data_IF_148719428331
#
_entry.id   IF_148719428331
#
_cell.length_a   1.000
_cell.length_b   1.000
_cell.length_c   1.000
_cell.angle_alpha   90.00
_cell.angle_beta   90.00
_cell.angle_gamma   90.00
#
_symmetry.space_group_name_H-M   'P 1'
#
loop_
_entity.id
_entity.type
_entity.pdbx_description
1 polymer ?
#
# COMPACT_ATOMS: atom_id res chain seq x y z
N UNK A 1 -13.35 14.82 3.44
CA UNK A 1 -12.18 13.97 3.69
C UNK A 1 -12.52 12.74 2.66
N UNK A 2 -11.45 12.16 1.69
CA UNK A 2 -11.58 10.95 1.13
C UNK A 2 -11.02 10.03 1.54
N UNK A 3 -11.82 8.60 1.91
CA UNK A 3 -11.81 7.40 2.45
C UNK A 3 -10.45 6.91 1.61
N UNK A 4 -9.35 6.23 1.84
CA UNK A 4 -8.71 5.14 1.60
C UNK A 4 -9.53 3.95 1.86
N UNK A 5 -9.66 3.27 0.89
CA UNK A 5 -9.89 1.45 0.66
C UNK A 5 -8.98 0.95 0.27
N UNK A 6 -8.55 -0.41 1.40
CA UNK A 6 -7.27 -0.96 0.89
C UNK A 6 -7.74 -2.75 1.60
N UNK A 7 -6.95 -3.76 0.31
CA UNK A 7 -7.17 -5.26 0.69
C UNK A 7 -5.78 -5.18 1.61
N UNK A 8 -5.89 -6.19 2.50
CA UNK A 8 -4.38 -6.56 3.36
C UNK A 8 -3.99 -7.65 3.02
N UNK A 9 -3.07 -8.36 2.87
CA UNK A 9 -3.26 -9.95 2.39
C UNK A 9 -1.53 -10.37 2.93
N UNK A 10 -1.71 -11.26 3.86
CA UNK A 10 -0.12 -11.83 4.43
C UNK A 10 0.67 -12.22 3.59
N UNK A 11 1.41 -12.79 3.28
CA UNK A 11 2.35 -13.05 2.58
C UNK A 11 2.99 -14.99 2.03
N UNK A 12 2.46 -15.22 3.17
CA UNK A 12 2.28 -16.48 3.06
C UNK A 12 1.60 -17.44 4.64
N UNK A 13 0.67 -18.41 3.94
CA UNK A 13 0.03 -18.95 5.18
C UNK A 13 0.44 -20.31 5.42
N UNK A 14 0.52 -21.41 4.35
CA UNK A 14 0.80 -22.59 3.69
C UNK A 14 1.09 -22.60 2.47
N UNK A 15 1.99 -23.55 2.20
CA UNK A 15 2.38 -24.61 0.76
C UNK A 15 3.56 -24.39 0.47
N UNK A 16 3.69 -23.86 -1.25
CA UNK A 16 4.54 -23.52 -1.98
C UNK A 16 4.55 -22.10 -2.26
N UNK A 17 5.85 -20.77 -2.30
CA UNK A 17 5.62 -19.61 -2.16
C UNK A 17 4.89 -19.33 -3.48
N UNK A 18 5.88 -19.70 -4.16
CA UNK A 18 5.02 -19.59 -5.62
C UNK A 18 3.65 -19.54 -6.26
N UNK A 19 2.97 -20.43 -5.04
CA UNK A 19 1.13 -21.07 -5.60
C UNK A 19 0.47 -19.49 -4.96
N UNK A 20 -0.47 -18.61 -6.08
CA UNK A 20 -0.92 -17.58 -5.69
C UNK A 20 -1.90 -17.90 -4.61
N UNK A 21 -2.26 -18.97 -4.31
CA UNK A 21 -3.69 -19.91 -4.16
C UNK A 21 -3.50 -19.66 -2.43
N UNK A 22 -1.96 -19.49 -2.26
CA UNK A 22 -1.39 -20.38 -0.82
C UNK A 22 -1.18 -18.42 0.21
N UNK A 23 -1.76 -17.39 -0.84
CA UNK A 23 -2.01 -16.04 0.41
C UNK A 23 -3.57 -16.13 0.40
N UNK A 24 -3.88 -15.65 1.65
CA UNK A 24 -5.26 -15.61 1.96
C UNK A 24 -5.58 -14.41 2.74
N UNK A 25 -6.32 -13.32 1.82
CA UNK A 25 -6.83 -12.01 2.45
C UNK A 25 -7.30 -12.06 4.05
N UNK A 26 -6.88 -11.11 4.45
CA UNK A 26 -7.36 -10.37 6.10
C UNK A 26 -8.98 -10.07 6.08
N UNK A 27 -9.67 -10.79 6.87
CA UNK A 27 -11.12 -10.81 6.90
C UNK A 27 -11.29 -11.05 8.44
N UNK A 28 -12.73 -10.71 8.67
CA UNK A 28 -13.42 -10.86 10.17
C UNK A 28 -13.87 -12.27 10.51
N UNK A 29 -14.07 -13.44 11.21
CA UNK A 29 -14.72 -14.44 11.38
C UNK A 29 -16.15 -14.41 11.68
N UNK A 30 -16.95 -15.20 10.42
CA UNK A 30 -18.03 -14.79 10.66
C UNK A 30 -18.97 -15.43 11.90
N UNK A 31 -18.16 -16.19 12.63
CA UNK A 31 -19.22 -16.88 14.03
C UNK A 31 -19.34 -16.18 15.12
N UNK A 32 -18.55 -15.07 15.50
CA UNK A 32 -18.85 -13.98 16.11
C UNK A 32 -17.87 -12.33 16.31
N UNK A 33 -17.91 -12.33 15.02
CA UNK A 33 -17.73 -10.81 14.28
C UNK A 33 -16.64 -10.26 14.87
N UNK A 34 -15.39 -10.76 15.68
CA UNK A 34 -14.96 -10.14 16.74
C UNK A 34 -13.01 -10.45 16.25
N UNK A 35 -12.69 -11.57 16.02
CA UNK A 35 -11.35 -11.78 15.88
C UNK A 35 -10.87 -11.52 13.90
N UNK A 36 -9.45 -10.82 13.56
CA UNK A 36 -9.44 -10.45 12.71
C UNK A 36 -8.61 -11.58 12.23
N UNK A 37 -9.09 -12.18 10.92
CA UNK A 37 -7.98 -13.56 10.44
C UNK A 37 -7.59 -13.41 9.23
N UNK A 38 -6.87 -14.12 8.62
CA UNK A 38 -6.32 -14.03 7.44
C UNK A 38 -6.37 -15.72 6.49
N UNK A 39 -7.66 -16.06 6.33
CA UNK A 39 -7.80 -17.68 5.93
C UNK A 39 -8.75 -17.10 4.80
N UNK A 40 -9.26 -16.17 4.24
CA UNK A 40 -10.18 -16.56 3.19
C UNK A 40 -9.90 -16.70 1.60
N UNK A 41 -10.49 -17.35 1.13
CA UNK A 41 -10.27 -18.01 -0.37
C UNK A 41 -10.45 -16.52 -1.09
N UNK A 42 -11.56 -16.13 -1.41
CA UNK A 42 -12.34 -14.95 -2.10
C UNK A 42 -12.18 -13.44 -1.17
N UNK A 43 -12.00 -12.23 -2.12
CA UNK A 43 -12.09 -10.74 -1.41
C UNK A 43 -13.54 -10.31 -1.92
N UNK A 44 -14.26 -10.73 -0.41
CA UNK A 44 -15.29 -10.06 -0.34
C UNK A 44 -15.28 -8.37 0.38
N UNK A 45 -16.66 -7.73 0.60
CA UNK A 45 -16.33 -6.06 1.24
C UNK A 45 -15.96 -6.49 2.89
N UNK A 46 -15.71 -8.07 3.51
CA UNK A 46 -15.09 -8.28 4.77
C UNK A 46 -13.60 -8.02 4.37
N UNK A 47 -13.15 -8.22 3.35
CA UNK A 47 -11.75 -7.98 3.18
C UNK A 47 -11.06 -6.64 3.03
N UNK A 48 -12.08 -5.73 2.73
CA UNK A 48 -11.82 -4.19 2.11
C UNK A 48 -12.05 -3.33 3.60
N UNK A 49 -10.82 -2.48 3.89
CA UNK A 49 -10.13 -1.89 5.24
C UNK A 49 -10.34 -0.22 4.64
N UNK A 50 -10.99 0.60 5.72
CA UNK A 50 -10.70 2.18 5.56
C UNK A 50 -9.38 2.50 6.29
N UNK A 51 -8.55 2.83 5.58
CA UNK A 51 -7.60 3.44 6.29
C UNK A 51 -7.39 4.84 6.18
N UNK A 52 -7.32 5.22 7.61
CA UNK A 52 -7.60 6.63 8.38
C UNK A 52 -6.15 7.31 9.14
N UNK A 53 -5.70 8.35 8.51
CA UNK A 53 -4.35 8.77 9.16
C UNK A 53 -4.53 9.78 9.90
N UNK A 54 -4.05 9.52 11.58
CA UNK A 54 -4.26 10.21 12.40
C UNK A 54 -2.72 11.18 12.05
N UNK A 55 -3.34 12.50 12.27
CA UNK A 55 -2.45 13.68 11.89
C UNK A 55 -1.35 14.04 13.40
N UNK A 56 -1.66 13.54 14.00
CA UNK A 56 -1.24 13.90 15.63
C UNK A 56 0.03 12.94 16.25
N UNK A 57 -0.34 11.66 15.95
CA UNK A 57 0.56 10.88 16.35
C UNK A 57 1.70 10.01 14.63
N UNK A 58 0.97 10.54 13.61
CA UNK A 58 1.60 9.90 12.11
C UNK A 58 1.30 8.69 11.89
N UNK A 59 0.37 7.86 12.58
CA UNK A 59 -0.19 6.49 12.60
C UNK A 59 -1.36 6.39 11.83
N UNK A 60 -1.63 4.90 11.42
CA UNK A 60 -3.06 4.79 10.67
C UNK A 60 -3.80 4.22 11.74
N UNK A 61 -4.95 4.38 11.44
CA UNK A 61 -6.47 3.20 11.90
C UNK A 61 -6.62 2.45 11.53
N UNK A 62 -7.02 1.68 11.26
CA UNK A 62 -7.60 0.52 10.02
C UNK A 62 -8.97 0.17 10.41
N UNK A 63 -9.75 0.16 9.85
CA UNK A 63 -11.62 -0.05 9.45
C UNK A 63 -11.81 -0.45 9.12
N UNK A 64 -12.74 -1.42 9.80
CA UNK A 64 -14.07 -2.24 9.14
C UNK A 64 -15.18 -1.40 8.68
N UNK A 65 -15.99 -2.44 7.28
CA UNK A 65 -16.49 -1.63 6.99
C UNK A 65 -18.23 -1.62 7.50
N UNK A 66 -17.95 -2.10 8.62
CA UNK A 66 -18.67 -2.32 10.07
C UNK A 66 -18.66 -1.57 10.85
N UNK A 67 -18.02 -0.44 10.30
CA UNK A 67 -17.24 1.18 11.67
C UNK A 67 -16.81 0.47 12.65
N UNK A 68 -16.09 -0.55 12.74
CA UNK A 68 -15.07 -1.20 14.05
C UNK A 68 -13.53 -0.68 13.56
N UNK A 69 -12.53 -1.08 14.49
CA UNK A 69 -11.46 -0.73 14.08
C UNK A 69 -10.97 -2.08 14.84
N UNK A 70 -9.51 -2.35 13.90
CA UNK A 70 -8.37 -3.15 14.48
C UNK A 70 -7.72 -2.48 15.59
N UNK A 71 -7.82 -3.19 16.80
CA UNK A 71 -7.30 -3.02 18.01
C UNK A 71 -6.79 -3.85 18.68
N UNK A 72 -5.67 -4.05 19.34
CA UNK A 72 -4.71 -4.42 19.98
C UNK A 72 -5.54 -4.85 21.37
N UNK A 73 -5.59 -5.81 21.63
CA UNK A 73 -5.96 -6.49 23.05
C UNK A 73 -5.03 -6.80 23.68
N UNK A 74 -5.19 -6.77 25.22
CA UNK A 74 -4.13 -7.04 26.46
C UNK A 74 -3.69 -8.61 26.09
N UNK A 75 -4.40 -9.25 25.57
CA UNK A 75 -3.67 -10.85 25.32
C UNK A 75 -2.48 -10.98 23.64
N UNK A 76 -2.62 -9.54 23.18
CA UNK A 76 -2.04 -9.08 22.23
C UNK A 76 -2.44 -9.49 20.76
N UNK A 77 -3.74 -10.28 21.17
CA UNK A 77 -4.62 -10.66 19.67
C UNK A 77 -5.31 -9.71 19.30
N UNK A 78 -5.22 -9.37 17.54
CA UNK A 78 -5.85 -8.20 16.94
C UNK A 78 -7.61 -8.33 16.89
N UNK A 79 -8.47 -7.46 17.02
CA UNK A 79 -9.74 -7.36 17.32
C UNK A 79 -10.28 -6.74 16.52
N UNK A 80 -11.74 -6.59 16.22
CA UNK A 80 -12.41 -5.51 15.55
C UNK A 80 -13.17 -5.04 16.14
N UNK A 81 -13.36 -4.87 17.10
CA UNK A 81 -14.76 -4.75 18.26
C UNK A 81 -15.08 -3.04 18.72
N UNK A 82 -13.61 -2.18 19.10
CA UNK A 82 -14.18 -0.57 19.10
C UNK A 82 -14.77 0.03 17.92
N UNK A 83 -16.36 0.86 18.32
CA UNK A 83 -16.58 1.32 17.32
C UNK A 83 -16.00 2.84 17.48
N UNK A 84 -14.94 3.30 18.28
CA UNK A 84 -14.32 4.72 18.54
C UNK A 84 -12.94 4.34 18.33
N UNK A 85 -12.26 5.14 17.74
CA UNK A 85 -10.50 5.42 17.84
C UNK A 85 -10.13 5.44 19.51
N UNK A 86 -8.76 4.61 19.26
CA UNK A 86 -8.44 4.39 20.85
C UNK A 86 -7.09 4.61 20.59
N UNK A 87 -5.93 4.70 21.39
CA UNK A 87 -4.51 4.43 21.35
C UNK A 87 -3.88 2.59 20.99
N UNK A 88 -5.07 2.12 21.52
CA UNK A 88 -4.96 0.65 20.72
C UNK A 88 -5.00 0.23 19.30
N UNK A 89 -5.78 1.04 18.79
CA UNK A 89 -6.39 0.71 17.28
C UNK A 89 -5.44 1.79 16.18
N UNK A 90 -4.38 2.23 17.12
CA UNK A 90 -3.06 3.25 16.19
C UNK A 90 -2.56 2.35 15.88
N UNK A 91 -1.93 1.83 14.57
CA UNK A 91 -0.55 1.09 13.95
C UNK A 91 0.10 2.03 13.26
N UNK A 92 1.94 1.33 13.47
CA UNK A 92 2.71 2.02 12.71
C UNK A 92 2.98 1.07 11.11
N UNK A 93 3.09 1.94 10.17
CA UNK A 93 3.14 1.17 8.60
C UNK A 93 4.67 1.37 8.71
N UNK A 94 5.14 0.08 8.88
CA UNK A 94 6.54 -0.10 8.68
C UNK A 94 6.96 -0.83 7.18
N UNK A 95 7.54 -0.44 5.87
CA UNK A 95 7.17 -0.57 4.49
C UNK A 95 8.52 -0.95 4.07
N UNK A 96 8.99 -2.03 3.51
CA UNK A 96 9.49 -3.03 3.50
C UNK A 96 10.43 -3.23 1.72
N UNK A 97 11.30 -3.38 1.58
CA UNK A 97 12.06 -3.12 0.35
C UNK A 97 11.55 -3.57 -0.72
N UNK A 98 10.87 -5.50 -0.64
CA UNK A 98 10.31 -5.74 -1.26
C UNK A 98 8.84 -5.31 -1.84
N UNK A 99 8.21 -4.49 -1.23
CA UNK A 99 7.09 -3.72 -1.19
C UNK A 99 5.99 -4.07 -0.38
N UNK A 100 6.57 -5.26 0.67
CA UNK A 100 5.28 -5.77 2.18
C UNK A 100 5.38 -4.39 2.90
N UNK A 101 4.64 -4.50 3.67
CA UNK A 101 3.85 -3.47 4.90
C UNK A 101 4.02 -4.81 6.06
N UNK A 102 4.57 -3.92 7.43
CA UNK A 102 4.56 -4.67 8.82
C UNK A 102 3.76 -3.77 9.56
N UNK A 103 2.67 -4.36 10.29
CA UNK A 103 1.88 -3.30 11.03
C UNK A 103 2.80 -3.60 12.39
N UNK A 104 2.94 -2.25 13.31
CA UNK A 104 3.30 -2.33 14.14
C UNK A 104 2.21 -1.49 15.55
N UNK A 105 2.24 -2.38 16.35
CA UNK A 105 0.55 -2.29 17.34
C UNK A 105 1.43 -1.57 18.38
N UNK A 106 0.61 -0.66 19.18
CA UNK A 106 0.82 0.03 20.01
C UNK A 106 1.75 -0.96 21.34
N UNK A 107 1.85 -2.01 21.26
CA UNK A 107 2.60 -2.61 22.58
C UNK A 107 4.37 -2.85 21.82
N UNK A 108 4.70 -1.81 20.71
CA UNK A 108 5.62 -1.60 19.99
C UNK A 108 5.94 -3.22 18.96
N UNK A 109 5.05 -4.30 19.44
CA UNK A 109 4.91 -5.57 18.86
C UNK A 109 4.53 -5.32 17.39
N UNK A 110 5.50 -6.40 16.27
CA UNK A 110 4.58 -6.45 14.78
C UNK A 110 3.33 -7.39 14.77
N UNK A 111 2.27 -7.12 13.90
CA UNK A 111 1.21 -8.17 14.04
C UNK A 111 1.82 -9.35 12.75
N UNK A 112 1.68 -10.23 13.66
CA UNK A 112 1.76 -11.66 12.66
C UNK A 112 0.73 -12.50 12.47
N UNK A 113 0.88 -13.38 11.60
CA UNK A 113 -0.18 -14.21 10.95
C UNK A 113 -0.06 -15.42 11.94
N UNK A 114 -0.88 -15.99 12.68
CA UNK A 114 -0.77 -17.21 13.51
C UNK A 114 -0.94 -18.27 12.34
N UNK A 115 -0.42 -19.75 12.08
CA UNK A 115 -1.03 -20.68 11.07
C UNK A 115 -2.57 -20.95 11.42
N UNK A 116 -2.92 -20.52 12.44
CA UNK A 116 -4.76 -20.70 12.45
C UNK A 116 -5.17 -19.51 11.50
N UNK A 117 -4.67 -18.41 11.21
CA UNK A 117 -4.82 -17.12 10.35
C UNK A 117 -4.91 -15.81 11.14
N UNK A 118 -5.61 -15.83 12.69
CA UNK A 118 -5.52 -14.82 13.51
C UNK A 118 -4.07 -14.32 13.70
N UNK A 119 -4.79 -13.17 13.86
CA UNK A 119 -3.60 -11.73 13.92
C UNK A 119 -3.45 -11.99 15.42
N UNK A 120 -1.65 -11.48 15.06
CA UNK A 120 -1.32 -11.22 17.01
C UNK A 120 -0.48 -10.19 17.00
N UNK A 121 0.05 -9.10 17.55
CA UNK A 121 0.92 -8.18 17.85
C UNK A 121 1.97 -8.97 18.72
N UNK A 122 2.75 -9.81 18.16
CA UNK A 122 4.12 -10.74 18.65
C UNK A 122 5.47 -10.48 18.43
N UNK A 123 5.59 -10.25 17.22
CA UNK A 123 6.62 -10.35 16.14
C UNK A 123 7.57 -9.20 16.47
N UNK A 124 8.52 -9.35 16.90
CA UNK A 124 10.35 -8.87 17.80
C UNK A 124 10.59 -7.53 16.20
N UNK A 125 10.13 -7.99 15.18
CA UNK A 125 11.01 -7.50 13.92
C UNK A 125 9.57 -7.17 12.91
N UNK A 126 9.97 -6.28 11.80
CA UNK A 126 9.20 -6.43 10.70
C UNK A 126 9.77 -6.49 9.92
N UNK A 127 10.97 -7.95 9.83
CA UNK A 127 11.61 -8.28 9.06
C UNK A 127 11.21 -10.09 8.98
N UNK A 128 10.31 -10.41 10.14
CA UNK A 128 9.53 -11.37 10.72
C UNK A 128 8.13 -11.89 9.75
N UNK A 129 8.53 -12.58 8.91
CA UNK A 129 7.95 -13.03 7.70
C UNK A 129 6.15 -13.33 7.99
N UNK A 130 6.03 -13.63 8.75
CA UNK A 130 4.39 -13.73 9.67
C UNK A 130 3.88 -12.57 9.65
N UNK A 131 4.73 -11.95 9.64
CA UNK A 131 4.69 -9.68 10.03
C UNK A 131 4.75 -9.02 8.77
N UNK A 132 4.91 -10.06 7.72
CA UNK A 132 4.56 -9.03 6.20
C UNK A 132 2.99 -9.29 5.62
N UNK A 133 3.30 -8.18 5.18
CA UNK A 133 1.65 -8.48 4.38
C UNK A 133 1.85 -7.49 2.97
N UNK A 134 0.89 -8.13 1.85
CA UNK A 134 0.74 -7.17 0.55
C UNK A 134 0.18 -6.00 0.88
N UNK A 135 -0.39 -5.19 0.48
CA UNK A 135 -0.65 -3.95 0.57
C UNK A 135 -1.59 -3.22 -1.18
N UNK A 136 -3.34 -3.21 -1.25
CA UNK A 136 -3.40 -2.89 -2.37
C UNK A 136 -4.32 -1.90 -2.22
N UNK A 137 -4.32 -0.44 -2.58
CA UNK A 137 -5.40 1.01 -2.73
C UNK A 137 -6.17 0.39 -4.12
N UNK A 138 -7.36 0.05 -3.47
CA UNK A 138 -8.11 -0.39 -4.45
C UNK A 138 -9.30 0.69 -4.72
N UNK A 139 -9.97 2.10 -3.98
CA UNK A 139 -10.61 2.92 -4.24
C UNK A 139 -9.92 4.05 -5.22
N UNK A 140 -8.97 3.37 -6.18
CA UNK A 140 -8.18 4.43 -6.75
C UNK A 140 -7.70 3.63 -7.60
N UNK A 141 -8.87 2.97 -8.36
CA UNK A 141 -8.32 2.32 -10.32
C UNK A 141 -7.82 3.60 -11.00
N UNK A 142 -7.76 4.62 -11.07
CA UNK A 142 -7.10 6.19 -11.60
C UNK A 142 -6.84 7.02 -10.46
N UNK A 143 -5.48 7.42 -10.56
CA UNK A 143 -4.92 8.04 -9.88
C UNK A 143 -4.28 9.42 -10.95
N UNK A 144 -4.14 10.70 -10.03
CA UNK A 144 -4.06 11.86 -10.86
C UNK A 144 -2.92 12.31 -9.62
N UNK A 145 -1.60 12.41 -9.92
CA UNK A 145 -0.41 12.46 -9.08
C UNK A 145 -0.11 13.84 -9.55
N UNK A 146 0.58 14.44 -7.92
CA UNK A 146 0.98 15.60 -7.89
C UNK A 146 2.12 15.76 -7.20
N UNK A 147 3.19 16.65 -7.34
CA UNK A 147 4.52 16.82 -6.61
C UNK A 147 4.16 18.55 -6.29
N UNK A 148 5.35 18.73 -5.40
CA UNK A 148 5.47 20.05 -5.33
C UNK A 148 5.85 21.27 -6.85
N UNK A 149 6.32 20.64 -7.81
CA UNK A 149 6.36 20.90 -8.87
C UNK A 149 5.49 21.30 -9.81
N UNK A 150 4.16 20.60 -9.58
CA UNK A 150 3.02 20.20 -10.23
C UNK A 150 2.28 19.19 -10.25
N UNK A 151 1.44 18.78 -11.50
CA UNK A 151 0.89 17.69 -12.00
C UNK A 151 2.00 16.70 -12.87
N UNK A 152 1.98 15.32 -12.60
CA UNK A 152 2.13 13.81 -13.49
C UNK A 152 1.69 14.56 -15.04
N UNK A 153 2.25 14.29 -15.70
CA UNK A 153 1.74 14.16 -16.98
C UNK A 153 3.00 14.44 -18.32
N UNK A 154 2.81 14.00 -19.76
CA UNK A 154 3.22 13.55 -20.86
C UNK A 154 4.18 15.35 -20.97
N UNK A 155 5.88 15.03 -21.47
CA UNK A 155 6.58 15.84 -21.43
C UNK A 155 5.74 17.09 -22.31
N UNK A 156 5.09 17.00 -23.69
CA UNK A 156 4.51 17.17 -24.93
C UNK A 156 3.66 16.48 -25.45
N UNK A 157 2.40 16.80 -26.27
CA UNK A 157 1.11 15.93 -26.63
C UNK A 157 1.69 14.60 -27.18
N UNK A 158 2.79 14.90 -27.90
CA UNK A 158 3.68 13.80 -28.94
C UNK A 158 5.22 13.18 -28.27
N UNK A 159 5.12 13.26 -27.23
CA UNK A 159 6.40 12.44 -26.21
C UNK A 159 5.51 11.43 -24.94
N UNK A 160 5.75 10.26 -24.97
CA UNK A 160 5.63 9.34 -24.14
C UNK A 160 6.46 9.65 -22.43
N UNK A 161 7.53 10.19 -22.90
CA UNK A 161 8.11 10.36 -21.52
C UNK A 161 6.98 12.05 -20.61
N UNK A 162 7.45 10.81 -19.20
CA UNK A 162 6.74 11.74 -18.05
C UNK A 162 7.49 12.93 -17.41
N UNK A 163 6.85 14.08 -16.89
CA UNK A 163 7.25 14.83 -16.01
C UNK A 163 6.11 15.08 -15.32
N UNK A 164 6.99 15.81 -14.11
CA UNK A 164 5.98 15.99 -12.89
C UNK A 164 5.63 18.06 -12.55
N UNK A 165 6.14 18.79 -13.47
CA UNK A 165 5.64 20.21 -13.63
C UNK A 165 4.78 20.77 -14.38
N UNK A 166 3.56 19.53 -14.38
CA UNK A 166 2.76 20.10 -15.59
C UNK A 166 1.17 21.28 -14.70
N UNK A 167 0.89 21.67 -15.16
CA UNK A 167 -0.32 22.76 -14.84
C UNK A 167 -1.80 21.70 -14.83
N UNK A 168 -1.49 21.04 -16.09
CA UNK A 168 -2.56 20.10 -16.35
C UNK A 168 -2.37 18.60 -15.69
N UNK A 169 -3.37 17.48 -15.30
CA UNK A 169 -2.82 16.26 -14.82
C UNK A 169 -3.13 15.81 -16.06
N UNK A 170 -2.54 14.52 -16.34
CA UNK A 170 -2.91 13.09 -16.69
C UNK A 170 -3.36 12.54 -15.94
N UNK A 171 -4.39 11.80 -16.51
CA UNK A 171 -5.18 9.89 -15.82
C UNK A 171 -4.04 8.81 -15.60
N UNK A 172 -3.76 8.59 -14.47
CA UNK A 172 -2.86 6.96 -14.63
C UNK A 172 -3.86 6.14 -14.22
N UNK A 173 -4.04 5.20 -14.92
CA UNK A 173 -4.62 3.79 -14.54
C UNK A 173 -3.97 2.72 -13.92
N UNK A 174 -4.52 2.49 -12.84
CA UNK A 174 -3.81 1.65 -11.87
C UNK A 174 -4.39 0.36 -11.77
N UNK A 175 -3.54 -0.91 -12.32
CA UNK A 175 -3.86 -2.01 -12.64
C UNK A 175 -3.08 -2.90 -11.55
N UNK A 176 -3.81 -3.94 -10.92
CA UNK A 176 -3.19 -4.91 -9.76
C UNK A 176 -2.57 -5.75 -10.33
N UNK A 177 -1.76 -5.69 -10.13
CA UNK A 177 -0.02 -6.93 -10.00
C UNK A 177 -0.70 -8.17 -8.71
N UNK A 178 1.16 -8.96 -9.03
CA UNK A 178 1.19 -10.08 -7.90
C UNK A 178 1.81 -9.21 -6.74
N UNK A 179 1.77 -9.71 -5.41
CA UNK A 179 2.43 -9.84 -4.75
C UNK A 179 2.56 -8.17 -4.07
N UNK A 180 1.66 -7.52 -4.01
CA UNK A 180 1.13 -5.60 -3.36
C UNK A 180 1.84 -4.95 -4.82
N UNK A 181 2.32 -5.54 -5.85
CA UNK A 181 2.85 -4.62 -7.15
C UNK A 181 1.20 -4.09 -7.95
N UNK A 182 1.53 -2.76 -8.31
CA UNK A 182 0.56 -2.49 -9.48
C UNK A 182 1.37 -1.95 -10.67
N UNK A 183 0.51 -1.86 -11.44
CA UNK A 183 0.95 -1.35 -13.14
C UNK A 183 0.19 0.09 -13.30
N UNK A 184 1.25 0.77 -13.75
CA UNK A 184 0.72 2.31 -13.92
C UNK A 184 0.48 2.36 -15.24
N UNK A 185 -0.76 2.72 -16.16
CA UNK A 185 -1.02 2.98 -17.55
C UNK A 185 -1.32 4.30 -17.98
N UNK A 186 -0.50 4.79 -18.51
CA UNK A 186 -0.82 6.33 -19.13
C UNK A 186 -1.60 6.47 -20.14
N UNK A 187 -2.26 7.31 -20.14
CA UNK A 187 -3.51 7.94 -20.76
C UNK A 187 -3.55 7.50 -22.59
N UNK A 188 -2.12 7.49 -23.12
CA UNK A 188 -2.23 6.52 -24.47
C UNK A 188 -2.07 5.50 -24.64
N UNK A 189 -2.17 4.53 -23.31
CA UNK A 189 -2.26 3.41 -23.47
C UNK A 189 -0.79 2.77 -23.19
N UNK A 190 0.33 2.76 -22.96
CA UNK A 190 1.34 2.32 -22.52
C UNK A 190 1.75 2.37 -21.18
N UNK A 191 2.28 0.99 -21.02
CA UNK A 191 2.72 1.34 -19.44
C UNK A 191 3.77 2.17 -18.93
N UNK A 192 3.59 2.27 -17.73
CA UNK A 192 5.01 3.14 -17.08
C UNK A 192 5.99 2.14 -17.23
N UNK A 193 7.24 2.51 -17.26
CA UNK A 193 8.95 2.10 -17.11
C UNK A 193 9.80 3.00 -16.73
N UNK A 194 10.85 2.48 -16.11
CA UNK A 194 12.29 3.32 -15.91
C UNK A 194 12.72 3.23 -17.28
N UNK A 195 12.99 4.17 -17.86
CA UNK A 195 13.86 4.26 -19.33
C UNK A 195 15.17 5.78 -19.42
N UNK A 196 16.38 5.30 -18.93
CA UNK A 196 17.24 5.78 -18.99
C UNK A 196 17.32 6.90 -17.41
N UNK A 197 17.22 7.90 -17.77
CA UNK A 197 17.12 8.66 -16.80
C UNK A 197 15.84 9.11 -16.77
N UNK A 198 14.45 8.94 -17.10
CA UNK A 198 12.95 9.06 -16.39
C UNK A 198 11.75 8.13 -16.69
N UNK A 199 10.52 8.00 -16.43
CA UNK A 199 9.86 7.40 -17.06
C UNK A 199 9.16 7.67 -18.18
N UNK A 200 9.02 6.43 -18.94
CA UNK A 200 8.07 6.62 -19.77
C UNK A 200 6.90 5.73 -19.65
N UNK A 201 6.16 6.40 -20.58
CA UNK A 201 4.61 5.55 -21.23
C UNK A 201 4.54 5.07 -21.78
N UNK A 202 4.81 4.25 -22.65
CA UNK A 202 5.45 3.64 -23.74
C UNK A 202 5.34 1.71 -23.85
N UNK A 203 5.50 1.38 -22.86
CA UNK A 203 5.44 0.00 -22.83
C UNK A 203 4.52 -0.77 -22.98
N UNK A 204 4.69 -1.74 -23.77
CA UNK A 204 3.79 -2.84 -24.09
C UNK A 204 3.67 -4.21 -22.93
N UNK A 205 5.01 -3.94 -22.17
CA UNK A 205 4.95 -4.81 -20.85
C UNK A 205 4.98 -4.09 -18.96
N UNK A 206 4.48 -4.55 -18.61
CA UNK A 206 4.00 -3.71 -17.22
C UNK A 206 5.11 -4.32 -16.34
N UNK A 207 5.78 -2.67 -15.88
CA UNK A 207 7.19 -2.74 -15.12
C UNK A 207 5.86 -2.49 -13.65
N UNK A 208 6.56 -3.13 -12.38
CA UNK A 208 5.78 -3.79 -11.47
C UNK A 208 6.18 -2.63 -10.18
N UNK A 209 5.15 -1.71 -9.80
CA UNK A 209 5.58 -0.65 -8.79
C UNK A 209 4.86 -1.12 -7.33
N UNK A 210 5.21 -0.56 -6.33
CA UNK A 210 4.75 -0.51 -5.32
C UNK A 210 4.17 0.87 -4.61
N UNK A 211 3.18 1.26 -3.95
CA UNK A 211 2.50 2.28 -3.31
C UNK A 211 2.47 2.25 -1.80
N UNK A 212 3.29 2.93 -1.40
CA UNK A 212 3.43 3.08 0.01
C UNK A 212 2.91 4.31 0.39
N UNK A 213 1.74 4.12 1.44
CA UNK A 213 0.93 5.42 2.08
C UNK A 213 1.62 5.62 3.02
N UNK A 214 2.13 7.53 3.25
CA UNK A 214 3.10 8.09 3.80
C UNK A 214 1.94 9.22 4.46
N UNK A 215 1.54 9.74 3.99
CA UNK A 215 0.35 10.77 4.65
C UNK A 215 -1.07 10.35 4.39
N UNK A 216 -2.09 11.52 5.04
CA UNK A 216 -3.37 11.41 4.73
C UNK A 216 -3.75 11.75 3.37
N UNK A 217 -3.01 12.13 2.45
CA UNK A 217 -3.01 12.67 1.11
C UNK A 217 -1.75 12.32 -0.19
N UNK A 218 -0.62 12.15 0.71
CA UNK A 218 0.77 11.90 -0.17
C UNK A 218 1.00 10.27 0.18
N UNK A 219 1.59 9.62 -0.69
CA UNK A 219 1.96 8.34 -0.91
C UNK A 219 3.72 8.64 -1.81
N UNK A 220 4.42 7.42 -1.30
CA UNK A 220 5.63 7.81 -2.07
C UNK A 220 5.39 6.04 -3.06
N UNK A 221 6.35 6.05 -4.39
CA UNK A 221 6.14 5.33 -5.06
C UNK A 221 7.40 4.41 -5.08
N UNK A 222 7.35 3.29 -5.48
CA UNK A 222 8.86 2.92 -5.55
C UNK A 222 8.64 1.15 -6.25
N UNK A 223 10.24 0.98 -7.06
CA UNK A 223 9.83 0.19 -8.11
C UNK A 223 10.20 -1.22 -7.32
N UNK A 224 10.19 -2.20 -8.15
CA UNK A 224 10.55 -4.04 -7.72
C UNK A 224 11.94 -3.94 -7.05
N UNK A 225 12.82 -3.27 -7.36
CA UNK A 225 14.40 -3.10 -6.61
C UNK A 225 14.22 -2.25 -5.53
N UNK A 226 13.31 -2.13 -5.24
CA UNK A 226 13.06 -1.58 -3.69
C UNK A 226 13.52 -0.13 -4.04
N UNK A 227 13.69 0.87 -5.38
CA UNK A 227 14.26 1.74 -5.64
C UNK A 227 13.11 2.80 -5.66
N UNK A 228 12.87 4.75 -5.22
CA UNK A 228 12.10 4.87 -4.84
C UNK A 228 11.86 5.70 -6.19
N UNK A 229 10.99 5.76 -6.43
CA UNK A 229 10.27 7.24 -7.51
C UNK A 229 10.98 8.82 -7.00
N UNK A 230 11.97 9.60 -7.84
CA UNK A 230 12.35 10.93 -7.18
C UNK A 230 11.94 11.93 -8.98
N UNK A 231 11.95 12.68 -7.71
CA UNK A 231 12.18 14.05 -8.46
C UNK A 231 13.01 14.83 -9.38
N UNK A 232 13.01 15.81 -10.46
CA UNK A 232 14.45 16.84 -10.36
C UNK A 232 13.67 17.50 -10.75
N UNK A 233 15.04 18.50 -10.45
CA UNK A 233 14.97 20.04 -10.64
C UNK A 233 14.19 20.46 -11.65
N UNK A 234 14.66 20.39 -13.07
CA UNK A 234 14.01 20.33 -14.26
C UNK A 234 12.53 19.85 -14.86
N UNK A 235 11.58 19.18 -13.64
CA UNK A 235 10.63 18.53 -13.84
C UNK A 235 10.37 16.94 -14.25
N UNK A 236 11.38 16.85 -14.81
CA UNK A 236 11.60 14.89 -14.81
C UNK A 236 11.69 15.08 -13.36
N UNK A 237 11.30 13.32 -13.40
CA UNK A 237 11.11 12.35 -12.30
C UNK A 237 11.69 10.38 -13.03
N UNK A 238 12.82 10.22 -11.86
CA UNK A 238 13.39 8.77 -12.60
C UNK A 238 12.83 7.64 -11.16
N UNK A 239 13.59 6.89 -11.33
CA UNK A 239 13.95 5.69 -10.23
C UNK A 239 15.29 6.13 -9.51
N UNK A 240 14.88 6.42 -8.26
CA UNK A 240 16.68 6.57 -7.58
C UNK A 240 16.97 6.06 -6.70
N UNK A 241 17.16 5.70 -5.60
CA UNK A 241 17.61 4.81 -4.44
C UNK A 241 17.09 4.35 -3.86
N UNK A 242 17.50 3.63 -2.99
CA UNK A 242 16.43 3.11 -1.90
C UNK A 242 16.42 3.62 -0.54
N UNK A 243 16.77 5.05 -0.78
CA UNK A 243 16.27 5.56 0.84
C UNK A 243 14.98 6.58 0.75
N UNK A 244 13.88 6.11 1.63
CA UNK A 244 12.66 6.58 1.55
C UNK A 244 13.08 8.22 2.28
N UNK A 245 14.04 8.57 2.67
CA UNK A 245 13.60 10.00 2.67
C UNK A 245 13.84 11.11 1.82
N UNK A 246 14.34 9.99 0.48
CA UNK A 246 14.96 10.89 -0.71
C UNK A 246 13.66 10.74 -1.70
N UNK A 247 12.59 9.98 -1.63
CA UNK A 247 11.60 9.76 -2.21
C UNK A 247 10.80 10.83 -2.34
N UNK A 248 9.79 11.39 -3.58
CA UNK A 248 9.09 12.01 -3.61
C UNK A 248 7.93 12.05 -3.00
N UNK A 249 7.04 12.39 -1.60
CA UNK A 249 6.16 12.95 -1.79
C UNK A 249 4.77 12.78 -2.45
N UNK A 250 3.83 12.18 -3.30
CA UNK A 250 3.19 12.12 -4.39
C UNK A 250 1.56 12.37 -3.70
N UNK A 251 0.99 13.81 -3.89
CA UNK A 251 -0.50 13.95 -3.57
C UNK A 251 -1.24 12.92 -4.36
N UNK A 252 -2.53 11.94 -4.10
CA UNK A 252 -3.08 11.65 -4.97
C UNK A 252 -4.57 11.68 -4.60
#
# INVERSE_FOLDING_TARGET
MEWKLADVVPIFKKGERVKKNNYRPVSLTSTVGVDVTANQEEISDHEKFQLEYDSSTKRWYVRTMQDKYWTLEAGGGIQANATKPTSNALFNFHWQADGSVAFQANNGKYIATKKSGHLFANADTSDDESARFYFYLINRPVLVLKCEQGFVGYKTSNSLKMECNKANYETIRVERGEQGQVFFRGQQGGYWHACGDGIMADSEVPEGFFIELREATRMCLKNSNGQYIVTEKNGGFKVGDTDPSRATLWEF
#
